data_IF_630420651488
#
_entry.id   IF_630420651488
#
_cell.length_a   1.000
_cell.length_b   1.000
_cell.length_c   1.000
_cell.angle_alpha   90.00
_cell.angle_beta   90.00
_cell.angle_gamma   90.00
#
_symmetry.space_group_name_H-M   'P 1'
#
loop_
_entity.id
_entity.type
_entity.pdbx_description
1 polymer ?
#
# COMPACT_ATOMS: atom_id res chain seq x y z
N UNK A 1 -69.07 -25.99 41.51
CA UNK A 1 -67.37 -25.16 41.61
C UNK A 1 -67.47 -23.79 40.94
N UNK A 2 -67.37 -22.67 41.38
CA UNK A 2 -67.33 -21.02 41.17
C UNK A 2 -67.25 -20.79 39.38
N UNK A 3 -68.70 -19.98 39.55
CA UNK A 3 -68.40 -18.63 39.05
C UNK A 3 -67.83 -17.67 38.69
N UNK A 4 -68.26 -17.21 37.20
CA UNK A 4 -67.99 -15.73 37.37
C UNK A 4 -67.09 -14.43 37.64
N UNK A 5 -66.41 -14.78 36.70
CA UNK A 5 -65.53 -12.95 36.35
C UNK A 5 -64.80 -12.21 36.90
N UNK A 6 -64.01 -10.92 36.97
CA UNK A 6 -64.11 -9.69 35.52
C UNK A 6 -62.60 -9.15 35.59
N UNK A 7 -62.45 -8.40 34.31
CA UNK A 7 -61.94 -7.02 34.28
C UNK A 7 -60.57 -6.88 32.57
N UNK A 8 -61.36 -5.80 32.16
CA UNK A 8 -60.69 -5.22 31.09
C UNK A 8 -60.13 -3.90 31.66
N UNK A 9 -58.91 -3.46 31.82
CA UNK A 9 -58.67 -2.34 30.40
C UNK A 9 -56.98 -2.23 30.06
N UNK A 10 -57.24 -2.13 28.98
CA UNK A 10 -56.19 -1.05 28.46
C UNK A 10 -55.16 -0.40 28.75
N UNK A 11 -54.02 -0.87 28.05
CA UNK A 11 -52.72 0.20 27.73
C UNK A 11 -52.24 0.63 26.20
N UNK A 12 -52.74 1.25 25.13
CA UNK A 12 -52.03 2.08 24.27
C UNK A 12 -50.74 2.71 24.85
N UNK A 13 -49.37 2.38 24.01
CA UNK A 13 -47.97 3.12 24.39
C UNK A 13 -47.04 2.67 23.41
N UNK A 14 -47.81 3.40 22.41
CA UNK A 14 -46.68 4.80 21.65
C UNK A 14 -45.29 3.98 21.12
N UNK A 15 -45.12 4.24 19.69
CA UNK A 15 -44.20 4.25 19.19
C UNK A 15 -42.86 4.84 19.66
N UNK A 16 -41.74 4.24 19.20
CA UNK A 16 -40.54 4.67 19.64
C UNK A 16 -38.94 4.09 19.30
N UNK A 17 -39.14 4.24 18.32
CA UNK A 17 -37.14 4.27 17.93
C UNK A 17 -36.80 2.91 18.02
N UNK A 18 -36.81 2.04 17.05
CA UNK A 18 -35.03 1.35 16.39
C UNK A 18 -34.31 1.66 17.38
N UNK A 19 -34.35 0.94 18.38
CA UNK A 19 -33.11 0.39 19.20
C UNK A 19 -32.34 -0.02 18.20
N UNK A 20 -30.64 0.35 17.35
CA UNK A 20 -29.81 0.47 17.26
C UNK A 20 -29.40 -0.78 18.01
N UNK A 21 -29.73 -1.91 17.76
CA UNK A 21 -28.77 -3.02 18.38
C UNK A 21 -27.14 -3.05 17.83
N UNK A 22 -26.23 -2.11 18.58
CA UNK A 22 -24.95 -2.39 18.94
C UNK A 22 -24.40 -3.43 18.81
N UNK A 23 -24.21 -4.25 17.28
CA UNK A 23 -23.51 -5.47 17.73
C UNK A 23 -22.78 -5.86 18.78
N UNK A 24 -22.70 -7.04 19.91
CA UNK A 24 -21.51 -6.83 20.31
C UNK A 24 -20.19 -6.97 20.51
N UNK A 25 -19.48 -6.81 21.72
CA UNK A 25 -18.16 -6.35 21.55
C UNK A 25 -17.41 -7.66 20.56
N UNK A 26 -18.22 -8.68 20.96
CA UNK A 26 -17.10 -10.00 19.46
C UNK A 26 -17.15 -9.59 18.65
N UNK A 27 -18.04 -8.82 17.98
CA UNK A 27 -18.18 -8.44 16.24
C UNK A 27 -17.15 -7.50 16.07
N UNK A 28 -16.38 -6.86 17.07
CA UNK A 28 -15.21 -5.58 17.21
C UNK A 28 -14.16 -6.20 17.10
N UNK A 29 -13.88 -7.33 17.64
CA UNK A 29 -12.69 -8.19 17.33
C UNK A 29 -12.26 -8.67 16.28
N UNK A 30 -12.76 -8.97 15.33
CA UNK A 30 -12.35 -9.03 13.88
C UNK A 30 -11.40 -7.57 12.72
N UNK A 31 -12.96 -6.32 12.91
CA UNK A 31 -12.41 -5.10 12.66
C UNK A 31 -11.21 -4.49 13.70
N UNK A 32 -10.91 -5.02 14.69
CA UNK A 32 -9.85 -4.07 15.67
C UNK A 32 -8.62 -5.62 15.53
N UNK A 33 -8.19 -6.42 15.21
CA UNK A 33 -7.53 -7.38 14.51
C UNK A 33 -6.88 -6.84 13.25
N UNK A 34 -7.33 -6.75 11.81
CA UNK A 34 -7.64 -5.94 10.67
C UNK A 34 -7.28 -4.88 11.00
N UNK A 35 -7.40 -3.61 11.91
CA UNK A 35 -6.79 -1.99 12.17
C UNK A 35 -5.70 -2.65 12.81
N UNK A 36 -5.25 -3.47 13.47
CA UNK A 36 -3.96 -3.70 14.01
C UNK A 36 -2.88 -4.54 13.09
N UNK A 37 -3.66 -5.41 12.11
CA UNK A 37 -2.52 -5.42 10.74
C UNK A 37 -2.22 -4.18 9.75
N UNK A 38 -3.50 -3.75 9.76
CA UNK A 38 -2.75 -2.23 8.79
C UNK A 38 -1.83 -1.12 9.78
N UNK A 39 -1.75 -1.19 11.01
CA UNK A 39 -1.09 -0.50 11.81
C UNK A 39 0.46 -1.47 11.64
N UNK A 40 0.49 -3.11 11.59
CA UNK A 40 1.77 -3.69 11.75
C UNK A 40 1.90 -3.26 9.95
N UNK A 41 1.11 -3.30 8.86
CA UNK A 41 1.60 -2.24 7.81
C UNK A 41 1.99 -1.19 7.73
N UNK A 42 2.04 -0.12 8.98
CA UNK A 42 2.94 1.16 9.29
C UNK A 42 4.23 0.86 9.59
N UNK A 43 4.75 -0.63 9.54
CA UNK A 43 6.08 -0.61 10.37
C UNK A 43 6.77 -0.16 9.24
N UNK A 44 7.58 1.33 9.38
CA UNK A 44 8.23 1.45 7.84
C UNK A 44 9.32 0.95 7.50
N UNK A 45 9.97 0.56 6.54
CA UNK A 45 10.63 0.42 6.48
C UNK A 45 11.62 1.22 5.80
N UNK A 46 13.31 1.29 7.26
CA UNK A 46 13.96 2.96 7.27
C UNK A 46 14.39 3.10 5.80
N UNK A 47 14.16 4.48 5.33
CA UNK A 47 14.23 5.06 4.01
C UNK A 47 15.76 4.74 3.61
N UNK A 48 16.60 4.83 4.32
CA UNK A 48 18.34 4.35 3.63
C UNK A 48 18.70 3.09 2.97
N UNK A 49 17.72 2.25 3.46
CA UNK A 49 17.53 1.07 2.95
C UNK A 49 16.89 1.09 1.65
N UNK A 50 15.89 1.36 1.59
CA UNK A 50 15.13 1.49 0.21
C UNK A 50 15.99 2.95 -0.72
N UNK A 51 16.14 3.68 -0.53
CA UNK A 51 17.64 4.48 -1.36
C UNK A 51 18.22 3.44 -2.23
N UNK A 52 19.10 2.86 -1.52
CA UNK A 52 19.92 1.60 -1.68
C UNK A 52 19.67 0.97 -2.66
N UNK A 53 18.24 0.32 -2.11
CA UNK A 53 17.71 -0.88 -3.24
C UNK A 53 17.09 -0.39 -4.45
N UNK A 54 16.66 1.09 -4.48
CA UNK A 54 16.30 1.74 -5.58
C UNK A 54 17.13 2.22 -6.37
N UNK A 55 18.56 2.92 -5.83
CA UNK A 55 19.80 3.08 -7.37
C UNK A 55 20.38 1.50 -7.42
N UNK A 56 20.30 0.62 -6.89
CA UNK A 56 20.39 -0.80 -7.26
C UNK A 56 20.09 -0.63 -8.42
N UNK A 57 18.37 -0.90 -8.14
CA UNK A 57 17.47 -1.31 -9.40
C UNK A 57 17.81 -0.49 -11.14
N UNK A 58 18.03 1.05 -10.30
CA UNK A 58 18.00 1.80 -11.92
C UNK A 58 19.79 1.46 -12.46
N UNK A 59 20.87 1.27 -10.93
CA UNK A 59 21.93 0.52 -12.01
C UNK A 59 21.80 -1.06 -12.62
N UNK A 60 21.24 -1.65 -11.98
CA UNK A 60 20.87 -3.28 -12.99
C UNK A 60 19.81 -2.74 -13.97
N UNK A 61 19.22 -2.16 -13.91
CA UNK A 61 18.37 -1.79 -15.39
C UNK A 61 19.63 -1.27 -16.37
N UNK A 62 20.63 -0.57 -16.08
CA UNK A 62 21.21 0.51 -17.40
C UNK A 62 22.58 -0.82 -17.71
N UNK A 63 22.57 -1.80 -16.35
CA UNK A 63 23.82 -2.42 -16.75
C UNK A 63 23.06 -3.86 -17.63
N UNK A 64 21.59 -4.19 -17.34
CA UNK A 64 21.03 -5.31 -18.48
C UNK A 64 20.62 -4.89 -19.45
N UNK A 65 20.54 -3.34 -19.88
CA UNK A 65 20.18 -2.60 -21.27
C UNK A 65 21.93 -2.60 -21.99
N UNK A 66 23.30 -2.11 -21.28
CA UNK A 66 24.35 -2.57 -21.74
C UNK A 66 24.62 -3.75 -22.38
N UNK A 67 24.59 -5.29 -21.53
CA UNK A 67 24.63 -7.01 -21.86
C UNK A 67 23.42 -6.69 -22.86
N UNK A 68 22.47 -6.60 -23.10
CA UNK A 68 21.60 -6.80 -23.83
C UNK A 68 22.05 -6.28 -25.40
N UNK A 69 22.79 -5.11 -24.84
CA UNK A 69 23.16 -4.40 -26.71
C UNK A 69 24.52 -5.23 -27.18
N UNK A 70 25.38 -5.72 -26.03
CA UNK A 70 26.81 -6.65 -26.75
C UNK A 70 26.84 -7.98 -26.68
N UNK A 71 24.95 -8.83 -26.35
CA UNK A 71 24.69 -10.02 -26.73
C UNK A 71 25.42 -10.74 -28.22
N UNK A 72 25.75 -11.08 -29.22
CA UNK A 72 25.69 -11.62 -30.08
C UNK A 72 25.28 -13.05 -30.63
N UNK A 73 24.96 -13.65 -29.32
CA UNK A 73 25.12 -15.40 -29.64
C UNK A 73 23.97 -15.85 -28.70
N UNK A 74 23.30 -16.79 -29.60
CA UNK A 74 21.91 -17.18 -29.07
C UNK A 74 22.13 -18.04 -27.86
N UNK A 75 23.08 -19.08 -27.50
CA UNK A 75 23.89 -19.75 -26.64
C UNK A 75 23.34 -19.09 -25.12
N UNK A 76 23.61 -17.87 -24.76
CA UNK A 76 23.73 -16.90 -23.68
C UNK A 76 21.73 -16.54 -23.46
N UNK A 77 21.04 -16.87 -24.23
CA UNK A 77 19.68 -16.61 -24.03
C UNK A 77 18.99 -17.68 -23.50
N UNK A 78 19.67 -18.74 -22.57
CA UNK A 78 18.63 -19.15 -22.17
C UNK A 78 19.12 -18.78 -20.48
N UNK A 79 19.46 -18.42 -20.05
CA UNK A 79 20.23 -17.51 -18.66
C UNK A 79 19.63 -16.22 -19.10
N UNK A 80 19.26 -15.38 -19.79
CA UNK A 80 18.73 -14.15 -19.96
C UNK A 80 17.28 -14.11 -19.66
N UNK A 81 16.56 -14.82 -20.08
CA UNK A 81 14.87 -14.83 -19.62
C UNK A 81 14.40 -15.17 -18.51
N UNK A 82 15.53 -15.75 -17.48
CA UNK A 82 15.50 -16.08 -16.21
C UNK A 82 16.10 -14.51 -15.29
N UNK A 83 17.01 -14.06 -15.71
CA UNK A 83 17.46 -13.07 -15.57
C UNK A 83 16.60 -11.94 -15.31
N UNK A 84 15.96 -11.71 -16.39
CA UNK A 84 15.04 -10.73 -16.79
C UNK A 84 13.94 -10.88 -15.77
N UNK A 85 13.35 -12.08 -15.79
CA UNK A 85 12.37 -12.34 -14.55
C UNK A 85 12.58 -12.16 -12.99
N UNK A 86 13.88 -12.36 -12.85
CA UNK A 86 14.23 -11.95 -11.51
C UNK A 86 13.91 -10.46 -11.54
N UNK A 87 14.79 -9.86 -12.63
CA UNK A 87 14.68 -8.43 -12.21
C UNK A 87 13.52 -7.77 -11.90
N UNK A 88 12.30 -8.09 -13.16
CA UNK A 88 11.30 -7.64 -13.07
C UNK A 88 10.30 -7.60 -12.13
N UNK A 89 10.99 -8.88 -11.02
CA UNK A 89 10.00 -9.35 -9.82
C UNK A 89 10.61 -8.22 -9.05
N UNK A 90 12.12 -8.17 -8.86
CA UNK A 90 12.76 -7.14 -8.23
C UNK A 90 12.09 -5.86 -8.07
N UNK A 91 11.98 -5.38 -9.72
CA UNK A 91 11.85 -4.10 -9.85
C UNK A 91 10.20 -4.13 -9.05
N UNK A 92 9.69 -5.03 -9.46
CA UNK A 92 7.65 -5.09 -8.90
C UNK A 92 7.92 -4.80 -7.19
N UNK A 93 8.67 -5.30 -6.42
CA UNK A 93 9.13 -5.64 -5.29
C UNK A 93 9.18 -3.86 -4.27
N UNK A 94 9.93 -3.49 -5.57
CA UNK A 94 10.53 -1.98 -5.07
C UNK A 94 9.82 -1.10 -5.19
N UNK A 95 8.95 -1.21 -6.12
CA UNK A 95 7.83 -0.10 -7.10
C UNK A 95 6.66 -0.30 -5.67
N UNK A 96 6.11 -1.62 -4.86
CA UNK A 96 5.47 -1.67 -4.31
C UNK A 96 6.00 -0.83 -3.26
N UNK A 97 7.08 -1.01 -2.52
CA UNK A 97 7.52 -1.07 -1.51
C UNK A 97 7.54 1.07 -1.07
N UNK A 98 8.18 1.30 -2.39
CA UNK A 98 8.27 2.64 -2.84
C UNK A 98 7.14 3.37 -2.53
N UNK A 99 6.38 2.93 -3.32
CA UNK A 99 4.84 3.71 -3.51
C UNK A 99 4.05 3.65 -1.66
N UNK A 100 3.96 2.59 -0.92
CA UNK A 100 4.15 3.42 0.40
C UNK A 100 4.80 3.21 1.38
N UNK A 101 5.82 3.56 0.98
CA UNK A 101 6.95 4.52 2.13
C UNK A 101 6.50 5.93 1.42
N UNK A 102 6.28 6.18 0.19
CA UNK A 102 5.80 7.67 0.20
C UNK A 102 4.74 7.92 0.51
N UNK A 103 3.91 7.00 0.52
CA UNK A 103 2.50 7.17 1.10
C UNK A 103 2.47 7.30 2.60
N UNK A 104 3.39 6.50 3.08
CA UNK A 104 3.21 6.46 4.55
C UNK A 104 4.04 7.74 5.08
N UNK A 105 5.40 8.60 4.42
CA UNK A 105 6.13 9.49 5.34
C UNK A 105 6.10 10.37 4.01
N UNK A 106 5.39 10.61 3.18
CA UNK A 106 5.32 11.88 2.20
C UNK A 106 4.10 12.81 2.50
N UNK A 107 3.76 12.45 3.86
CA UNK A 107 3.18 13.82 4.97
C UNK A 107 4.19 14.11 5.85
N UNK A 108 5.84 13.75 6.00
CA UNK A 108 6.36 14.89 6.55
C UNK A 108 7.29 15.81 5.58
N UNK A 109 7.05 15.70 4.67
CA UNK A 109 8.10 16.43 3.83
C UNK A 109 8.49 15.78 2.27
N UNK A 110 9.55 15.97 1.16
CA UNK A 110 9.57 15.13 0.20
C UNK A 110 10.79 14.22 0.74
N UNK A 111 11.88 14.69 1.18
CA UNK A 111 12.80 14.05 1.94
C UNK A 111 12.60 13.07 2.67
N UNK A 112 11.65 13.02 3.70
CA UNK A 112 11.14 12.20 4.29
C UNK A 112 10.95 10.50 3.34
N UNK A 113 10.37 10.33 2.03
CA UNK A 113 10.47 9.42 1.92
C UNK A 113 12.13 9.01 0.86
N UNK A 114 12.65 9.26 1.07
CA UNK A 114 14.47 8.53 0.71
C UNK A 114 14.93 10.06 -0.04
N UNK A 115 15.96 10.07 0.04
CA UNK A 115 17.02 11.07 -0.69
C UNK A 115 17.08 10.79 -2.12
N UNK A 116 17.18 9.85 -2.59
CA UNK A 116 16.99 9.13 -3.67
C UNK A 116 15.88 9.67 -4.66
N UNK A 117 14.75 9.11 -4.21
CA UNK A 117 13.42 9.75 -4.43
C UNK A 117 13.43 10.84 -4.79
N UNK A 118 13.89 11.81 -3.67
CA UNK A 118 13.64 13.56 -3.42
C UNK A 118 14.77 13.73 -4.66
N UNK A 119 15.88 13.57 -5.04
CA UNK A 119 16.43 13.87 -6.13
C UNK A 119 16.02 13.86 -7.08
N UNK A 120 15.76 12.32 -7.54
CA UNK A 120 15.13 11.79 -8.63
C UNK A 120 13.78 12.92 -9.22
N UNK A 121 13.00 12.69 -7.71
CA UNK A 121 11.44 13.75 -8.49
C UNK A 121 12.01 15.33 -9.00
N UNK A 122 12.67 15.85 -8.13
CA UNK A 122 13.48 17.35 -8.29
C UNK A 122 14.28 17.25 -10.07
N UNK A 123 15.00 16.53 -10.03
CA UNK A 123 15.75 15.77 -11.22
C UNK A 123 14.10 15.89 -12.73
N UNK A 124 13.55 15.13 -12.19
CA UNK A 124 12.69 14.94 -13.38
C UNK A 124 11.58 16.43 -13.97
N UNK A 125 11.00 16.73 -12.74
CA UNK A 125 10.23 18.05 -12.72
C UNK A 125 11.31 19.57 -13.22
N UNK A 126 12.71 19.48 -12.88
CA UNK A 126 13.25 20.30 -13.52
C UNK A 126 12.51 21.66 -13.07
N UNK A 127 11.88 21.67 -11.55
CA UNK A 127 11.25 23.04 -11.33
C UNK A 127 9.52 23.50 -12.15
N UNK A 128 9.50 22.63 -12.84
CA UNK A 128 8.01 22.80 -13.35
C UNK A 128 7.49 21.52 -13.51
N UNK A 129 6.46 21.59 -12.32
CA UNK A 129 5.44 20.31 -12.51
C UNK A 129 5.02 20.03 -14.18
N UNK A 130 4.51 20.79 -14.63
CA UNK A 130 3.99 20.66 -16.56
C UNK A 130 4.70 19.17 -16.69
N UNK A 131 6.44 19.88 -16.86
CA UNK A 131 7.11 18.85 -17.57
C UNK A 131 7.09 17.67 -17.03
N UNK A 132 7.71 17.71 -15.83
CA UNK A 132 7.25 16.20 -15.12
C UNK A 132 5.91 15.27 -15.17
N UNK A 133 5.06 15.76 -15.39
CA UNK A 133 4.15 15.17 -15.66
C UNK A 133 3.29 15.11 -17.29
N UNK A 134 4.09 15.22 -18.17
CA UNK A 134 4.08 14.79 -19.64
C UNK A 134 5.22 13.68 -19.54
N UNK A 135 6.38 13.57 -18.68
CA UNK A 135 7.35 12.65 -19.01
C UNK A 135 7.32 11.53 -18.49
N UNK A 136 6.50 11.46 -17.37
CA UNK A 136 5.75 10.51 -16.54
C UNK A 136 4.45 9.87 -17.71
#
# INVERSE_FOLDING_TARGET
>A
MSTVSPAIPGSQSKAGWRALKLPGAGNLAVPIAVLAIVVALIMPMPPLLLDVLIVLDMAMSVIVLMVTMYILKPVDFSVFPTTLLLLTLFRLALNVSSARLILLNGNGGTAAAGNVIEAFGNFVVGGNYVIGCVIF
#
